data_IF_818589942865
#
_entry.id   IF_818589942865
#
_cell.length_a   1.000
_cell.length_b   1.000
_cell.length_c   1.000
_cell.angle_alpha   90.00
_cell.angle_beta   90.00
_cell.angle_gamma   90.00
#
_symmetry.space_group_name_H-M   'P 1'
#
loop_
_entity.id
_entity.type
_entity.pdbx_description
1 polymer ?
#
# COMPACT_ATOMS: atom_id res chain seq x y z
N UNK A 1 61.86 -18.45 11.85
CA UNK A 1 62.07 -17.48 10.71
C UNK A 1 61.22 -17.44 9.98
N UNK A 2 60.51 -15.93 10.22
CA UNK A 2 60.93 -14.30 9.99
C UNK A 2 60.35 -14.33 8.58
N UNK A 3 59.41 -13.87 7.45
CA UNK A 3 59.15 -12.95 7.26
C UNK A 3 58.05 -11.71 7.18
N UNK A 4 58.25 -10.54 7.28
CA UNK A 4 56.77 -10.01 7.58
C UNK A 4 57.20 -9.04 5.88
N UNK A 5 55.93 -9.14 5.47
CA UNK A 5 56.09 -8.44 4.19
C UNK A 5 54.69 -7.35 4.67
N UNK A 6 55.42 -6.07 4.87
CA UNK A 6 54.38 -4.65 5.32
C UNK A 6 54.10 -4.47 4.11
N UNK A 7 52.74 -4.41 3.14
CA UNK A 7 52.94 -3.52 1.92
C UNK A 7 51.92 -2.37 2.20
N UNK A 8 52.46 -1.36 2.50
CA UNK A 8 51.89 0.00 2.55
C UNK A 8 50.92 0.38 1.37
N UNK A 9 50.35 0.54 0.84
CA UNK A 9 49.24 0.99 -0.23
C UNK A 9 48.48 2.47 0.34
N UNK A 10 49.20 3.54 0.10
CA UNK A 10 49.30 4.67 -0.14
C UNK A 10 48.51 4.94 -1.40
N UNK A 11 46.68 5.41 -0.80
CA UNK A 11 45.67 5.56 -2.14
C UNK A 11 45.75 6.83 -1.82
N UNK A 12 45.80 8.23 -2.72
CA UNK A 12 45.48 9.33 -3.14
C UNK A 12 43.96 9.67 -3.53
N UNK A 13 42.71 10.15 -2.59
CA UNK A 13 41.83 10.10 -3.47
C UNK A 13 41.99 11.82 -3.68
N UNK A 14 41.62 11.62 -5.18
CA UNK A 14 40.93 12.76 -6.03
C UNK A 14 39.46 12.92 -6.04
N UNK A 15 39.50 14.03 -5.08
CA UNK A 15 37.69 14.00 -4.71
C UNK A 15 37.58 15.56 -6.20
N UNK A 16 36.87 15.11 -7.03
CA UNK A 16 36.56 15.79 -7.82
C UNK A 16 35.02 16.08 -7.67
N UNK A 17 34.86 17.42 -6.97
CA UNK A 17 33.63 18.56 -6.89
C UNK A 17 33.38 18.69 -8.22
N UNK A 18 32.43 17.75 -9.02
CA UNK A 18 31.45 18.58 -9.85
C UNK A 18 30.47 19.48 -9.47
N UNK A 19 30.17 20.86 -9.36
CA UNK A 19 29.05 21.46 -9.06
C UNK A 19 28.51 21.26 -10.39
N UNK A 20 27.40 21.17 -10.12
CA UNK A 20 25.84 21.37 -10.61
C UNK A 20 25.06 22.26 -10.88
N UNK A 21 25.36 23.66 -11.35
CA UNK A 21 24.87 24.70 -11.53
C UNK A 21 23.26 24.27 -12.21
N UNK A 22 22.25 24.28 -11.13
CA UNK A 22 20.79 23.81 -11.28
C UNK A 22 20.28 25.30 -11.40
N UNK A 23 20.43 26.10 -12.64
CA UNK A 23 19.01 27.40 -12.82
C UNK A 23 17.69 26.74 -13.01
N UNK A 24 16.95 26.92 -12.02
CA UNK A 24 15.94 27.33 -12.12
C UNK A 24 15.31 28.40 -12.80
N UNK A 25 14.86 28.22 -14.10
CA UNK A 25 13.96 29.24 -14.76
C UNK A 25 12.42 28.87 -14.27
N UNK A 26 11.92 29.98 -12.94
CA UNK A 26 10.88 30.40 -12.70
C UNK A 26 10.25 31.67 -14.32
N UNK A 27 9.31 30.63 -14.91
CA UNK A 27 8.45 31.40 -15.84
C UNK A 27 7.06 31.13 -14.91
N UNK A 28 6.56 32.53 -14.34
CA UNK A 28 5.54 32.72 -13.87
C UNK A 28 4.01 33.26 -15.33
N UNK A 29 3.81 31.66 -14.84
CA UNK A 29 2.43 32.17 -16.21
C UNK A 29 1.30 32.79 -14.80
N UNK A 30 1.25 34.25 -14.88
CA UNK A 30 0.11 35.42 -14.15
C UNK A 30 -1.03 34.65 -15.29
N UNK A 31 -1.40 33.52 -14.85
CA UNK A 31 -2.88 33.83 -15.42
C UNK A 31 -3.93 35.01 -14.76
N UNK A 32 -4.02 36.19 -15.49
CA UNK A 32 -5.41 36.89 -14.88
C UNK A 32 -6.53 36.16 -14.91
N UNK A 33 -7.20 35.94 -14.17
CA UNK A 33 -8.64 35.57 -14.29
C UNK A 33 -9.18 36.96 -15.22
N UNK A 34 -9.63 35.89 -16.07
CA UNK A 34 -11.13 35.91 -16.95
C UNK A 34 -12.55 36.15 -16.29
N UNK A 35 -13.13 37.24 -16.00
CA UNK A 35 -14.33 37.77 -15.67
C UNK A 35 -15.50 36.72 -16.62
N UNK A 36 -16.23 36.56 -16.36
CA UNK A 36 -17.61 35.25 -17.15
C UNK A 36 -18.39 36.20 -17.17
N UNK A 37 -19.15 36.93 -18.08
CA UNK A 37 -20.06 37.64 -17.99
C UNK A 37 -21.71 36.76 -17.11
N UNK A 38 -21.92 37.06 -16.61
CA UNK A 38 -23.09 36.70 -15.90
C UNK A 38 -24.34 36.81 -16.68
N UNK A 39 -25.29 35.82 -17.72
CA UNK A 39 -25.91 36.49 -17.85
C UNK A 39 -27.20 37.23 -16.59
N UNK A 40 -27.79 38.46 -16.88
CA UNK A 40 -29.07 38.65 -16.38
C UNK A 40 -30.28 37.81 -16.79
N UNK A 41 -31.06 37.11 -16.08
CA UNK A 41 -31.91 36.46 -16.48
C UNK A 41 -33.13 37.52 -15.77
N UNK A 42 -34.12 37.79 -17.11
CA UNK A 42 -35.51 38.57 -16.36
C UNK A 42 -36.30 37.63 -16.05
N UNK A 43 -36.37 37.41 -14.74
CA UNK A 43 -37.55 36.66 -14.08
C UNK A 43 -38.88 37.23 -14.37
N UNK A 44 -39.83 36.29 -15.72
CA UNK A 44 -41.01 36.21 -15.84
C UNK A 44 -41.41 35.92 -14.77
N UNK A 45 -42.33 35.86 -13.98
CA UNK A 45 -43.34 35.45 -13.11
C UNK A 45 -44.41 34.54 -13.57
N UNK A 46 -44.08 33.58 -13.81
CA UNK A 46 -45.44 32.24 -14.46
C UNK A 46 -45.90 31.95 -13.10
N UNK A 47 -47.36 31.87 -13.29
CA UNK A 47 -48.58 31.69 -12.59
C UNK A 47 -48.38 29.80 -11.88
N UNK A 48 -47.69 29.67 -10.96
CA UNK A 48 -47.46 28.31 -10.18
C UNK A 48 -48.63 27.50 -10.50
N UNK A 49 -48.99 26.62 -11.32
CA UNK A 49 -49.82 25.54 -10.71
C UNK A 49 -49.81 24.66 -9.39
N UNK A 50 -50.57 24.87 -8.76
CA UNK A 50 -50.80 24.16 -7.03
C UNK A 50 -50.28 23.00 -7.29
N UNK A 51 -49.01 22.77 -6.62
CA UNK A 51 -48.42 21.33 -7.01
C UNK A 51 -49.20 20.58 -5.85
N UNK A 52 -49.39 19.02 -5.76
CA UNK A 52 -49.75 18.28 -5.13
C UNK A 52 -48.90 17.89 -3.47
N UNK A 53 -49.21 18.28 -2.59
CA UNK A 53 -48.74 17.61 -1.24
C UNK A 53 -47.71 16.51 -1.55
N UNK A 54 -46.46 16.63 -1.27
CA UNK A 54 -45.81 15.50 -1.60
C UNK A 54 -46.04 14.61 -0.59
N UNK A 55 -46.55 13.08 -0.76
CA UNK A 55 -46.92 12.09 -0.35
C UNK A 55 -45.53 11.85 0.61
N UNK A 56 -45.40 11.62 1.77
CA UNK A 56 -43.91 11.14 2.50
C UNK A 56 -43.83 9.98 2.09
N UNK A 57 -42.00 10.50 1.83
CA UNK A 57 -40.83 9.65 0.91
C UNK A 57 -40.82 8.96 2.49
N UNK A 58 -41.00 7.65 2.50
CA UNK A 58 -40.41 6.50 3.50
C UNK A 58 -38.80 6.84 2.99
N UNK A 59 -38.18 7.11 4.36
CA UNK A 59 -37.22 7.21 4.47
C UNK A 59 -36.51 5.35 5.17
N UNK A 60 -36.73 4.60 4.09
CA UNK A 60 -35.70 2.84 4.37
C UNK A 60 -35.01 3.53 5.45
N UNK A 61 -35.10 2.48 6.78
CA UNK A 61 -33.51 3.24 7.74
C UNK A 61 -32.78 2.50 6.69
N UNK A 62 -31.59 3.32 6.62
CA UNK A 62 -30.19 2.72 6.17
C UNK A 62 -29.61 1.84 7.56
N UNK A 63 -29.62 0.82 6.89
CA UNK A 63 -28.70 -0.25 8.50
C UNK A 63 -27.56 0.47 8.48
N UNK A 64 -27.14 0.91 9.67
CA UNK A 64 -26.02 1.16 9.80
C UNK A 64 -25.06 0.45 9.90
N UNK A 65 -23.36 0.68 9.15
CA UNK A 65 -22.51 -0.69 8.85
C UNK A 65 -22.34 -1.30 9.88
N UNK A 66 -22.04 -2.04 9.82
CA UNK A 66 -21.44 -3.12 11.16
C UNK A 66 -19.95 -2.83 11.24
N UNK A 67 -19.45 -2.55 12.21
CA UNK A 67 -18.11 -2.66 12.11
C UNK A 67 -17.58 -3.80 13.08
N UNK A 68 -16.45 -4.22 12.62
CA UNK A 68 -15.64 -5.46 12.96
C UNK A 68 -14.24 -4.70 13.04
N UNK A 69 -13.40 -5.52 14.28
CA UNK A 69 -12.01 -5.46 14.52
C UNK A 69 -11.00 -6.72 13.57
N UNK A 70 -10.18 -5.97 12.72
CA UNK A 70 -9.41 -7.23 12.31
C UNK A 70 -7.80 -6.49 12.32
N UNK A 71 -7.00 -7.82 12.71
CA UNK A 71 -5.70 -7.91 13.03
C UNK A 71 -4.80 -7.48 11.75
N UNK A 72 -4.00 -6.16 11.95
CA UNK A 72 -3.13 -6.30 10.26
C UNK A 72 -1.44 -6.15 10.88
N UNK A 73 -0.77 -7.44 10.33
CA UNK A 73 0.65 -7.51 10.70
C UNK A 73 1.72 -6.46 9.82
N UNK A 74 2.46 -6.26 10.53
CA UNK A 74 3.32 -5.03 10.04
C UNK A 74 4.38 -5.91 10.29
N UNK A 75 5.56 -5.41 9.87
CA UNK A 75 7.14 -5.68 9.85
C UNK A 75 7.80 -4.85 11.09
N UNK A 76 8.28 -5.38 12.22
CA UNK A 76 8.55 -4.39 13.65
C UNK A 76 10.58 -4.44 13.40
N UNK A 77 10.89 -3.64 12.63
CA UNK A 77 12.13 -3.05 12.68
C UNK A 77 13.30 -3.46 13.87
N UNK A 78 12.41 -2.87 14.83
CA UNK A 78 13.26 -3.22 16.14
C UNK A 78 13.43 -4.73 16.35
N UNK A 79 12.44 -5.45 16.64
CA UNK A 79 12.67 -7.12 16.48
C UNK A 79 13.93 -7.46 15.31
N UNK A 80 13.32 -7.13 14.17
CA UNK A 80 14.18 -7.37 12.82
C UNK A 80 16.05 -6.92 13.02
N UNK A 81 16.39 -6.03 13.20
CA UNK A 81 17.26 -5.35 13.60
C UNK A 81 17.82 -6.27 15.37
N UNK A 82 17.27 -6.35 16.36
CA UNK A 82 17.94 -7.64 17.36
C UNK A 82 17.69 -8.75 16.85
N UNK A 83 17.32 -9.57 15.08
CA UNK A 83 17.16 -11.00 15.49
C UNK A 83 15.74 -11.45 16.27
N UNK A 84 15.22 -10.74 16.56
CA UNK A 84 14.25 -11.60 17.74
C UNK A 84 13.03 -11.40 16.93
N UNK A 85 12.52 -13.09 16.72
CA UNK A 85 11.38 -13.62 15.34
C UNK A 85 9.90 -13.65 16.96
N UNK A 86 8.97 -13.67 15.97
CA UNK A 86 8.12 -13.18 14.74
C UNK A 86 8.84 -12.00 14.55
N UNK A 87 9.45 -11.45 13.70
CA UNK A 87 9.46 -9.67 13.06
C UNK A 87 8.48 -9.14 12.90
N UNK A 88 6.75 -9.58 12.88
CA UNK A 88 6.04 -9.04 12.50
C UNK A 88 5.00 -8.97 13.82
N UNK A 89 4.48 -7.48 13.99
CA UNK A 89 3.95 -7.06 15.27
C UNK A 89 2.53 -6.74 14.63
N UNK A 90 1.56 -7.10 15.63
CA UNK A 90 -0.16 -7.06 15.04
C UNK A 90 -0.04 -6.01 15.58
N UNK A 91 -1.13 -5.28 15.04
CA UNK A 91 -1.80 -3.66 15.23
C UNK A 91 -3.76 -4.09 14.68
N UNK A 92 -4.79 -3.27 15.68
CA UNK A 92 -5.97 -3.72 15.26
C UNK A 92 -6.64 -2.49 14.70
N UNK A 93 -7.66 -2.67 13.67
CA UNK A 93 -8.02 -1.66 12.93
C UNK A 93 -9.45 -2.16 12.86
N UNK A 94 -10.58 -1.03 12.46
CA UNK A 94 -11.62 -1.80 12.35
C UNK A 94 -11.73 -0.99 10.90
N UNK A 95 -13.37 -2.19 10.68
CA UNK A 95 -13.93 -2.42 9.08
C UNK A 95 -15.02 -2.37 9.50
N UNK A 96 -15.79 -1.99 8.12
CA UNK A 96 -17.21 -2.30 7.79
C UNK A 96 -17.23 -3.00 6.09
N UNK A 97 -16.07 -3.92 5.79
CA UNK A 97 -15.96 -5.24 4.86
C UNK A 97 -16.32 -6.27 5.43
N UNK A 98 -17.18 -6.83 4.54
CA UNK A 98 -17.57 -8.06 4.38
C UNK A 98 -16.48 -9.30 4.65
N UNK A 99 -15.94 -8.74 3.14
CA UNK A 99 -14.36 -9.49 2.47
C UNK A 99 -13.20 -8.98 3.70
N UNK A 100 -12.71 -10.02 4.72
CA UNK A 100 -12.33 -9.56 5.96
C UNK A 100 -10.85 -9.63 5.06
N UNK A 101 -10.37 -11.04 4.39
CA UNK A 101 -8.97 -10.98 4.38
C UNK A 101 -8.47 -9.71 2.94
N UNK A 102 -9.84 -9.10 2.12
CA UNK A 102 -9.19 -8.04 1.30
C UNK A 102 -8.75 -6.86 2.45
N UNK A 103 -9.91 -6.82 3.34
CA UNK A 103 -9.85 -5.50 4.02
C UNK A 103 -8.46 -5.32 5.31
N UNK A 104 -8.12 -6.39 5.00
CA UNK A 104 -6.73 -6.58 6.25
C UNK A 104 -5.72 -6.36 5.07
N UNK A 105 -5.51 -7.00 3.86
CA UNK A 105 -4.47 -6.12 2.63
C UNK A 105 -5.07 -4.84 2.85
N UNK A 106 -5.96 -4.27 2.69
CA UNK A 106 -6.18 -3.04 2.11
C UNK A 106 -5.29 -1.85 3.48
N UNK A 107 -5.49 -2.57 4.63
CA UNK A 107 -5.01 -1.73 5.81
C UNK A 107 -3.81 -2.12 5.95
N UNK A 108 -3.17 -2.99 5.62
CA UNK A 108 -1.60 -3.08 5.40
C UNK A 108 -1.07 -2.35 4.36
N UNK A 109 -1.83 -2.10 3.16
CA UNK A 109 -1.01 -1.33 2.01
C UNK A 109 -1.59 0.02 2.13
N UNK A 110 -2.26 0.66 3.13
CA UNK A 110 -2.87 2.09 4.29
C UNK A 110 -1.44 2.47 4.86
N UNK A 111 -0.65 1.42 4.76
CA UNK A 111 0.51 1.38 6.21
C UNK A 111 -0.01 1.84 7.93
N UNK A 112 1.29 1.88 8.32
CA UNK A 112 0.95 2.14 9.94
C UNK A 112 0.80 3.77 9.68
N UNK A 113 0.31 3.50 11.24
CA UNK A 113 -0.09 5.49 11.69
C UNK A 113 1.24 5.96 11.74
N UNK A 114 1.49 7.09 12.14
CA UNK A 114 2.26 7.91 12.14
C UNK A 114 3.00 7.48 13.85
N UNK A 115 2.06 7.14 15.08
CA UNK A 115 2.33 6.55 16.01
C UNK A 115 3.03 5.46 15.91
N UNK A 116 2.51 4.48 14.87
CA UNK A 116 2.92 3.12 15.15
C UNK A 116 4.22 3.18 14.14
N UNK A 117 4.56 3.89 13.17
CA UNK A 117 5.98 4.42 12.32
C UNK A 117 6.78 4.63 13.64
N UNK A 118 6.78 5.34 14.34
CA UNK A 118 7.25 5.99 15.85
C UNK A 118 7.96 5.10 16.89
N UNK A 119 6.97 4.01 16.59
CA UNK A 119 7.29 2.67 17.59
C UNK A 119 7.75 1.02 16.80
N UNK A 120 8.34 1.86 15.40
CA UNK A 120 9.15 0.76 14.75
C UNK A 120 8.41 0.25 13.74
N UNK A 121 6.97 -0.12 13.37
CA UNK A 121 6.23 -0.59 12.71
C UNK A 121 6.69 -0.16 10.64
N UNK A 122 6.52 -1.08 10.09
CA UNK A 122 7.04 -0.64 8.67
C UNK A 122 6.14 -1.00 7.45
N UNK A 123 5.78 -0.56 6.68
CA UNK A 123 5.18 -1.26 5.57
C UNK A 123 6.45 -1.71 4.87
N UNK A 124 6.20 -3.08 4.29
CA UNK A 124 7.16 -3.22 3.31
C UNK A 124 6.66 -3.64 1.72
N UNK A 125 6.61 -2.94 0.70
CA UNK A 125 5.82 -3.14 0.08
C UNK A 125 6.42 -2.94 -1.62
N UNK A 126 7.62 -3.05 -1.51
CA UNK A 126 8.22 -2.93 -2.56
C UNK A 126 8.33 -2.42 -3.91
N UNK A 127 7.37 -1.56 -3.75
CA UNK A 127 6.66 -0.58 -4.36
C UNK A 127 5.49 -0.98 -4.86
N UNK A 128 4.92 -2.28 -4.30
CA UNK A 128 3.33 -2.27 -4.73
C UNK A 128 2.89 -1.27 -3.80
N UNK A 129 1.55 -0.84 -4.19
CA UNK A 129 0.90 0.29 -3.45
C UNK A 129 -0.74 -0.14 -2.95
N UNK A 130 -0.88 -1.35 -4.05
CA UNK A 130 -2.39 -1.61 -3.41
C UNK A 130 -3.07 -3.13 -4.14
N UNK A 131 -3.70 -3.66 -3.68
CA UNK A 131 -4.13 -5.04 -3.99
C UNK A 131 -5.07 -4.72 -4.91
N UNK A 132 -5.07 -5.09 -6.24
CA UNK A 132 -5.93 -5.25 -7.25
C UNK A 132 -7.05 -6.19 -6.85
N UNK A 133 -6.76 -7.20 -6.69
CA UNK A 133 -7.49 -8.33 -6.83
C UNK A 133 -7.05 -9.50 -5.73
N UNK A 134 -8.34 -10.17 -5.10
CA UNK A 134 -7.62 -10.95 -4.39
C UNK A 134 -9.14 -12.24 -4.46
N UNK A 135 -8.79 -13.63 -4.67
CA UNK A 135 -9.59 -14.70 -5.14
C UNK A 135 -9.28 -15.62 -3.73
N UNK A 136 -10.18 -16.50 -2.99
CA UNK A 136 -10.09 -17.69 -2.51
C UNK A 136 -10.99 -18.36 -3.34
N UNK A 137 -10.16 -19.40 -3.69
CA UNK A 137 -10.57 -20.98 -3.61
C UNK A 137 -9.43 -22.11 -3.36
N UNK A 138 -10.13 -23.29 -2.96
CA UNK A 138 -10.19 -24.43 -2.56
C UNK A 138 -9.10 -23.64 -1.66
N UNK A 139 -8.99 -23.04 -0.57
CA UNK A 139 -7.86 -22.99 0.57
C UNK A 139 -6.43 -22.10 -0.20
N UNK A 140 -6.83 -21.98 -1.13
CA UNK A 140 -5.49 -20.93 -1.96
C UNK A 140 -6.00 -19.28 -2.09
N UNK A 141 -5.34 -17.84 -1.63
CA UNK A 141 -5.39 -16.74 -1.68
C UNK A 141 -5.04 -16.57 -2.46
N UNK A 142 -5.18 -16.20 -3.75
CA UNK A 142 -4.29 -15.28 -5.02
C UNK A 142 -4.50 -13.69 -4.52
N UNK A 143 -3.50 -13.00 -4.78
CA UNK A 143 -3.44 -12.09 -4.43
C UNK A 143 -2.63 -10.89 -5.48
N UNK A 144 -3.03 -10.06 -6.33
CA UNK A 144 -2.38 -9.64 -7.35
C UNK A 144 -2.29 -8.45 -7.07
N UNK A 145 -1.21 -7.75 -7.33
CA UNK A 145 -0.75 -6.54 -6.64
C UNK A 145 -0.89 -5.18 -7.86
N UNK A 146 -0.79 -4.34 -7.56
CA UNK A 146 -0.39 -2.91 -8.28
C UNK A 146 0.40 -2.25 -7.70
N UNK A 147 1.00 -1.65 -8.77
CA UNK A 147 2.24 -0.68 -8.45
C UNK A 147 3.40 -1.17 -9.16
N UNK A 148 4.36 -1.19 -8.88
CA UNK A 148 6.01 -1.91 -10.05
C UNK A 148 6.38 -3.03 -8.70
N UNK A 149 6.59 -3.79 -9.37
CA UNK A 149 7.77 -4.86 -8.51
C UNK A 149 8.97 -4.34 -8.31
N UNK A 150 9.75 -4.26 -7.20
CA UNK A 150 11.00 -3.51 -7.37
C UNK A 150 11.76 -4.36 -6.23
N UNK A 151 12.80 -5.32 -6.84
CA UNK A 151 13.45 -5.60 -5.42
C UNK A 151 14.65 -4.94 -5.20
N UNK A 152 14.55 -4.19 -4.01
CA UNK A 152 15.43 -3.15 -3.39
C UNK A 152 16.68 -3.88 -2.34
N UNK A 153 16.58 -5.11 -3.12
CA UNK A 153 17.68 -6.19 -2.30
C UNK A 153 17.44 -6.23 -0.66
N UNK A 154 16.35 -6.08 -0.35
CA UNK A 154 15.45 -6.55 1.14
C UNK A 154 16.45 -7.55 1.69
N UNK A 155 16.38 -7.93 2.98
CA UNK A 155 17.21 -8.67 3.32
C UNK A 155 15.68 -9.67 3.86
N UNK A 156 14.97 -8.92 4.22
CA UNK A 156 13.49 -9.75 4.63
C UNK A 156 12.45 -9.43 3.59
N UNK A 157 11.95 -10.04 2.85
CA UNK A 157 10.66 -11.02 2.28
C UNK A 157 9.65 -9.49 2.42
N UNK A 158 9.31 -9.18 1.54
CA UNK A 158 7.91 -8.50 1.21
C UNK A 158 6.62 -9.47 1.15
N UNK A 159 7.15 -10.49 0.65
CA UNK A 159 5.75 -11.88 0.99
C UNK A 159 5.37 -12.07 1.74
N UNK A 160 6.52 -12.38 2.93
CA UNK A 160 6.12 -12.32 4.54
C UNK A 160 5.07 -11.91 5.15
N UNK A 161 5.16 -10.68 5.47
CA UNK A 161 4.02 -10.00 5.74
C UNK A 161 2.59 -10.00 5.13
N UNK A 162 2.59 -10.03 3.99
CA UNK A 162 1.51 -10.24 3.12
C UNK A 162 0.93 -11.44 3.23
N UNK A 163 1.52 -12.42 3.51
CA UNK A 163 1.24 -13.96 3.38
C UNK A 163 1.00 -14.37 5.23
N UNK A 164 1.38 -13.61 5.97
CA UNK A 164 0.92 -13.28 7.23
C UNK A 164 -0.35 -12.99 7.39
N UNK A 165 -0.61 -11.86 6.83
CA UNK A 165 -2.07 -11.00 6.91
C UNK A 165 -3.09 -12.06 6.67
N UNK A 166 -2.57 -13.31 5.49
CA UNK A 166 -3.43 -13.81 4.98
C UNK A 166 -3.62 -15.03 5.41
N UNK A 167 -2.96 -15.59 5.64
CA UNK A 167 -2.27 -16.75 6.71
C UNK A 167 -3.44 -17.05 8.42
N UNK A 168 -3.97 -16.11 8.98
CA UNK A 168 -4.04 -15.61 9.84
C UNK A 168 -5.82 -16.08 9.77
N UNK A 169 -6.27 -16.36 8.68
CA UNK A 169 -7.95 -16.90 8.45
C UNK A 169 -7.57 -18.08 8.21
N UNK A 170 -8.59 -19.01 8.84
CA UNK A 170 -9.09 -20.02 8.73
C UNK A 170 -10.00 -20.69 7.44
N UNK A 171 -8.80 -21.71 7.21
CA UNK A 171 -9.27 -21.98 5.65
C UNK A 171 -8.79 -21.20 4.16
N UNK A 172 -7.86 -20.37 4.54
CA UNK A 172 -6.40 -19.93 4.29
C UNK A 172 -5.24 -20.71 4.18
N UNK A 173 -4.94 -22.19 3.35
CA UNK A 173 -4.16 -22.71 3.27
C UNK A 173 -2.55 -22.48 2.35
N UNK A 174 -3.08 -21.93 1.22
CA UNK A 174 -1.03 -21.45 0.85
C UNK A 174 -2.02 -19.68 0.17
N UNK A 175 -0.26 -19.16 -0.34
CA UNK A 175 -1.21 -17.58 -0.93
C UNK A 175 -0.29 -17.46 -1.94
N UNK A 176 -0.58 -17.43 -2.84
CA UNK A 176 -0.35 -17.31 -4.27
C UNK A 176 -0.30 -15.29 -4.70
N UNK A 177 0.79 -14.67 -4.60
CA UNK A 177 1.24 -13.68 -4.64
C UNK A 177 1.79 -13.35 -6.33
N UNK A 178 1.11 -12.26 -7.13
CA UNK A 178 1.36 -12.24 -8.67
C UNK A 178 1.31 -10.49 -8.06
N UNK A 179 2.52 -10.39 -9.38
CA UNK A 179 2.90 -9.00 -9.64
C UNK A 179 1.99 -8.06 -10.22
N UNK A 180 2.45 -6.77 -11.28
CA UNK A 180 1.56 -5.96 -11.37
C UNK A 180 1.50 -6.39 -12.95
N UNK A 181 2.54 -7.57 -13.30
CA UNK A 181 1.97 -8.38 -14.82
C UNK A 181 1.43 -9.37 -14.82
N UNK A 182 1.03 -9.98 -13.76
CA UNK A 182 -0.19 -11.70 -13.29
C UNK A 182 1.01 -12.42 -13.43
N UNK A 183 2.65 -12.33 -12.88
CA UNK A 183 3.19 -13.23 -12.73
C UNK A 183 3.52 -13.57 -11.48
N UNK A 184 3.56 -15.05 -11.38
CA UNK A 184 4.20 -15.68 -10.00
C UNK A 184 4.95 -17.23 -10.40
N UNK A 185 5.68 -17.29 -9.87
CA UNK A 185 7.11 -18.63 -10.35
C UNK A 185 6.43 -19.88 -9.89
N UNK A 186 5.09 -19.71 -9.50
CA UNK A 186 4.36 -21.57 -9.18
C UNK A 186 3.22 -21.24 -9.17
N UNK A 187 2.40 -20.76 -10.19
CA UNK A 187 0.97 -20.34 -10.03
C UNK A 187 -0.05 -21.86 -9.27
N UNK A 188 0.51 -22.92 -9.93
CA UNK A 188 -0.13 -23.92 -9.81
C UNK A 188 0.01 -25.51 -8.36
N UNK A 189 1.34 -24.98 -7.58
CA UNK A 189 1.91 -25.32 -6.74
C UNK A 189 0.54 -25.29 -5.95
N UNK A 190 0.96 -26.42 -4.59
CA UNK A 190 0.07 -26.08 -3.59
C UNK A 190 0.47 -25.63 -2.42
N UNK A 191 1.68 -25.30 -2.30
CA UNK A 191 2.11 -24.00 -1.26
C UNK A 191 2.30 -22.70 -1.47
N UNK A 192 2.45 -21.77 -0.82
CA UNK A 192 3.08 -20.42 -1.20
C UNK A 192 3.88 -20.41 -2.60
N UNK A 193 3.30 -19.35 -3.33
CA UNK A 193 4.28 -19.27 -4.18
C UNK A 193 4.82 -17.42 -4.11
N UNK A 194 5.15 -16.58 -5.15
CA UNK A 194 5.72 -15.49 -5.26
C UNK A 194 6.11 -14.90 -6.59
N UNK A 195 6.09 -14.06 -6.78
CA UNK A 195 6.90 -13.27 -8.22
C UNK A 195 8.41 -13.34 -8.12
N UNK A 196 8.90 -13.53 -9.33
CA UNK A 196 10.95 -13.51 -8.99
C UNK A 196 11.17 -12.00 -8.50
N UNK A 197 10.39 -10.95 -8.41
CA UNK A 197 10.75 -9.52 -8.11
C UNK A 197 10.84 -9.55 -6.42
N UNK A 198 10.01 -10.57 -5.51
CA UNK A 198 10.01 -10.63 -3.99
C UNK A 198 11.01 -11.95 -3.76
N UNK A 199 11.68 -12.21 -4.90
CA UNK A 199 12.29 -13.39 -4.28
C UNK A 199 13.75 -12.83 -3.32
N UNK A 200 14.18 -13.12 -2.35
CA UNK A 200 15.09 -13.14 -1.43
C UNK A 200 16.59 -12.57 -2.19
#
# INVERSE_FOLDING_TARGET
MKRFISFTILATTAVVLMACNFTVNLSDPTATPQAIPIPSATMTMDIFPTVPKPTGVIVLPTAEPKLQEITVYFMDENRFIAGTEPYEAAVTRTTSSDNLPLAVLEAYFAGPTQQEYDQGLRLLSSSFTHVRKLTLENGIARVYLGGVCANNGAAYSVATPIMKNLEQFPGINAVKIYDENDSNLDPDSPDNSLPYCLEP
#
